data_IF_866954622238
#
_entry.id   IF_866954622238
#
_cell.length_a   1.000
_cell.length_b   1.000
_cell.length_c   1.000
_cell.angle_alpha   90.00
_cell.angle_beta   90.00
_cell.angle_gamma   90.00
#
_symmetry.space_group_name_H-M   'P 1'
#
loop_
_entity.id
_entity.type
_entity.pdbx_description
1 polymer ?
#
# COMPACT_ATOMS: atom_id res chain seq x y z
N UNK A 1 -13.16 -16.72 -22.51
CA UNK A 1 -12.20 -15.91 -22.18
C UNK A 1 -11.54 -16.42 -20.82
N UNK A 2 -10.76 -17.32 -20.29
CA UNK A 2 -10.08 -17.64 -19.21
C UNK A 2 -8.78 -17.98 -19.40
N UNK A 3 -8.35 -18.12 -18.06
CA UNK A 3 -7.21 -18.63 -17.77
C UNK A 3 -7.61 -20.11 -17.25
N UNK A 4 -6.76 -21.21 -18.08
CA UNK A 4 -6.87 -22.53 -18.18
C UNK A 4 -6.22 -22.40 -16.52
N UNK A 5 -6.82 -23.81 -15.71
CA UNK A 5 -6.75 -24.44 -14.78
C UNK A 5 -5.18 -23.87 -13.98
N UNK A 6 -4.53 -24.47 -14.62
CA UNK A 6 -2.88 -24.23 -14.15
C UNK A 6 -2.60 -23.42 -14.26
N UNK A 7 -2.74 -21.91 -15.34
CA UNK A 7 -2.61 -20.25 -15.35
C UNK A 7 -3.30 -19.82 -14.59
N UNK A 8 -4.22 -20.24 -13.32
CA UNK A 8 -4.67 -19.90 -12.50
C UNK A 8 -3.76 -19.72 -10.93
N UNK A 9 -3.23 -18.57 -10.54
CA UNK A 9 -2.83 -18.28 -9.27
C UNK A 9 -3.26 -19.01 -8.10
N UNK A 10 -2.67 -19.51 -7.22
CA UNK A 10 -2.89 -20.20 -5.76
C UNK A 10 -3.57 -18.86 -4.93
N UNK A 11 -5.15 -18.82 -4.54
CA UNK A 11 -5.78 -17.75 -3.75
C UNK A 11 -5.36 -18.05 -2.37
N UNK A 12 -4.22 -18.68 -2.13
CA UNK A 12 -3.54 -19.26 -0.71
C UNK A 12 -2.02 -19.49 -0.43
N UNK A 13 -1.27 -18.50 0.05
CA UNK A 13 0.07 -19.20 0.07
C UNK A 13 0.23 -18.50 1.45
N UNK A 14 0.88 -18.72 1.82
CA UNK A 14 1.92 -18.84 3.15
C UNK A 14 3.28 -19.09 3.12
N UNK A 15 3.96 -18.28 4.10
CA UNK A 15 5.48 -19.10 3.89
C UNK A 15 5.58 -18.50 5.59
N UNK A 16 7.03 -19.32 5.87
CA UNK A 16 7.55 -19.55 7.79
C UNK A 16 8.53 -18.14 8.09
N UNK A 17 8.57 -17.22 6.96
CA UNK A 17 9.24 -16.59 6.86
C UNK A 17 8.84 -14.91 7.83
N UNK A 18 9.34 -14.47 8.13
CA UNK A 18 8.96 -13.40 9.15
C UNK A 18 8.84 -12.18 8.21
N UNK A 19 7.39 -11.48 8.09
CA UNK A 19 7.45 -10.34 7.41
C UNK A 19 8.32 -9.04 7.06
N UNK A 20 8.85 -9.10 7.48
CA UNK A 20 10.77 -8.30 7.38
C UNK A 20 11.40 -8.63 6.57
N UNK A 21 11.75 -10.19 6.39
CA UNK A 21 12.33 -10.90 5.85
C UNK A 21 11.49 -11.15 4.30
N UNK A 22 10.05 -11.27 4.37
CA UNK A 22 9.38 -11.00 3.30
C UNK A 22 9.81 -10.13 2.41
N UNK A 23 9.58 -8.75 2.95
CA UNK A 23 9.60 -7.51 1.97
C UNK A 23 11.07 -7.47 1.76
N UNK A 24 12.34 -8.03 2.57
CA UNK A 24 13.86 -7.81 1.85
C UNK A 24 13.40 -8.97 0.71
N UNK A 25 12.95 -10.28 0.72
CA UNK A 25 12.92 -10.90 -0.57
C UNK A 25 12.25 -10.21 -1.75
N UNK A 26 10.75 -9.67 -1.32
CA UNK A 26 10.25 -8.72 -2.37
C UNK A 26 11.25 -8.01 -3.24
N UNK A 27 12.32 -7.19 -2.62
CA UNK A 27 12.91 -6.10 -2.75
C UNK A 27 13.95 -6.69 -3.87
N UNK A 28 14.70 -7.67 -3.31
CA UNK A 28 15.51 -8.41 -3.64
C UNK A 28 15.21 -8.87 -5.45
N UNK A 29 14.13 -9.25 -5.45
CA UNK A 29 13.20 -9.70 -6.87
C UNK A 29 13.14 -8.63 -7.78
N UNK A 30 13.17 -7.64 -7.23
CA UNK A 30 13.61 -6.12 -7.86
C UNK A 30 11.36 -5.57 -8.06
N UNK A 31 10.45 -6.83 -6.53
CA UNK A 31 9.28 -6.24 -6.27
C UNK A 31 9.47 -4.98 -5.22
N UNK A 32 8.02 -4.56 -5.09
CA UNK A 32 7.41 -3.60 -4.62
C UNK A 32 6.84 -4.47 -3.05
N UNK A 33 7.11 -3.81 -1.76
CA UNK A 33 6.19 -4.73 -0.91
C UNK A 33 5.27 -3.58 -0.59
N UNK A 34 4.10 -3.66 -0.35
CA UNK A 34 2.88 -3.20 -0.06
C UNK A 34 2.45 -3.83 1.17
N UNK A 35 2.07 -2.73 2.12
CA UNK A 35 1.31 -3.67 3.21
C UNK A 35 -0.40 -3.38 3.49
N UNK A 36 -0.63 -4.62 2.50
CA UNK A 36 -2.48 -4.38 2.27
C UNK A 36 -3.35 -4.07 3.24
N UNK A 37 -4.55 -3.17 3.20
CA UNK A 37 -5.46 -2.88 4.71
C UNK A 37 -4.86 -2.98 5.73
N UNK A 38 -3.58 -2.21 5.56
CA UNK A 38 -2.77 -1.91 7.50
C UNK A 38 -3.57 -1.19 8.19
N UNK A 39 -4.56 -0.36 8.09
CA UNK A 39 -5.50 0.31 8.94
C UNK A 39 -6.94 -0.45 9.59
N UNK A 40 -7.24 -1.33 8.13
CA UNK A 40 -8.63 -2.12 8.74
C UNK A 40 -8.31 -2.65 10.36
N UNK A 41 -10.12 -2.63 10.55
CA UNK A 41 -9.98 -3.29 11.86
C UNK A 41 -11.51 -4.37 11.60
N UNK A 42 -11.53 -5.58 12.33
CA UNK A 42 -10.39 -5.90 13.58
C UNK A 42 -8.95 -6.93 12.34
N UNK A 43 -9.36 -7.03 11.15
CA UNK A 43 -8.47 -7.40 10.17
C UNK A 43 -7.68 -6.65 9.07
N UNK A 44 -6.48 -6.35 9.71
CA UNK A 44 -5.19 -5.64 9.38
C UNK A 44 -3.56 -5.40 9.99
N UNK A 45 -2.91 -4.61 9.57
CA UNK A 45 -1.68 -5.59 9.53
C UNK A 45 -1.09 -4.39 11.19
N UNK A 46 -1.71 -3.82 11.29
CA UNK A 46 -1.84 -2.94 12.57
C UNK A 46 -2.44 -3.68 13.82
N UNK A 47 -3.79 -4.55 12.98
CA UNK A 47 -4.82 -4.98 14.28
C UNK A 47 -4.65 -6.83 14.35
N UNK A 48 -3.02 -7.11 14.03
CA UNK A 48 -2.80 -8.26 14.50
C UNK A 48 -2.30 -8.68 16.16
N UNK A 49 -2.61 -9.73 16.40
CA UNK A 49 -2.08 -9.67 18.21
C UNK A 49 -0.69 -10.13 18.32
N UNK A 50 0.39 -9.40 17.39
CA UNK A 50 1.56 -9.33 17.36
C UNK A 50 1.68 -7.77 18.25
N UNK A 51 3.05 -8.53 19.38
CA UNK A 51 2.93 -7.15 20.25
C UNK A 51 4.00 -6.00 19.45
N UNK A 52 3.42 -5.02 20.08
CA UNK A 52 3.66 -3.60 19.70
C UNK A 52 5.22 -3.59 19.37
N UNK A 53 6.15 -4.23 19.87
CA UNK A 53 7.99 -4.63 19.50
C UNK A 53 7.90 -5.19 18.32
N UNK A 54 7.31 -5.86 17.84
CA UNK A 54 7.39 -6.92 16.80
C UNK A 54 6.38 -5.90 15.89
N UNK A 55 5.22 -5.46 15.60
CA UNK A 55 4.86 -4.15 14.75
C UNK A 55 6.00 -3.08 14.41
N UNK A 56 6.25 -2.76 15.94
CA UNK A 56 7.03 -1.83 14.83
C UNK A 56 8.72 -2.02 14.39
N UNK A 57 9.11 -3.25 15.19
CA UNK A 57 10.16 -3.76 13.65
C UNK A 57 9.59 -3.98 12.20
N UNK A 58 8.71 -4.14 12.13
CA UNK A 58 8.44 -5.13 10.98
C UNK A 58 7.88 -3.42 10.00
N UNK A 59 7.17 -2.64 10.69
CA UNK A 59 6.79 -1.36 10.30
C UNK A 59 8.53 -0.44 10.20
N UNK A 60 9.26 -0.73 10.63
CA UNK A 60 10.65 0.25 10.33
C UNK A 60 11.38 -0.75 9.23
N UNK A 61 11.58 -1.51 8.83
CA UNK A 61 11.57 -2.29 7.88
C UNK A 61 11.91 -1.15 6.62
N UNK A 62 13.18 -1.16 6.29
CA UNK A 62 13.19 0.13 4.99
C UNK A 62 12.79 -0.47 3.88
N UNK A 63 12.53 -2.14 3.68
CA UNK A 63 11.81 -2.83 2.76
C UNK A 63 10.75 -2.67 2.49
N UNK A 64 9.82 -1.98 3.41
CA UNK A 64 8.17 -1.81 3.36
C UNK A 64 8.33 -0.66 2.65
N UNK A 65 7.44 -0.29 1.21
CA UNK A 65 7.58 1.02 0.63
C UNK A 65 6.43 1.59 0.91
N UNK A 66 5.24 1.14 1.14
CA UNK A 66 3.73 1.88 1.41
C UNK A 66 2.62 1.04 2.28
N UNK A 67 1.68 1.79 2.22
CA UNK A 67 0.54 1.57 2.93
C UNK A 67 -0.47 1.56 2.74
N UNK A 68 -1.40 0.38 2.00
CA UNK A 68 -2.80 0.62 1.62
C UNK A 68 -3.29 0.84 3.04
N UNK A 69 -3.97 1.76 3.11
CA UNK A 69 -4.91 2.56 4.12
C UNK A 69 -6.59 2.30 3.38
N UNK A 70 -7.54 2.17 4.49
CA UNK A 70 -9.35 1.91 3.83
C UNK A 70 -9.82 2.95 5.30
N UNK A 71 -8.77 3.79 6.14
CA UNK A 71 -9.43 4.42 6.95
C UNK A 71 -8.86 5.85 6.54
N UNK A 72 -9.19 6.63 5.50
CA UNK A 72 -8.85 8.00 4.85
C UNK A 72 -8.26 9.23 5.95
N UNK A 73 -8.73 9.58 7.43
CA UNK A 73 -8.28 10.14 8.82
C UNK A 73 -7.15 9.44 8.99
N UNK A 74 -7.13 8.57 8.61
CA UNK A 74 -5.56 7.74 8.72
C UNK A 74 -4.57 8.69 8.44
N UNK A 75 -4.23 9.04 7.04
CA UNK A 75 -3.68 9.38 6.03
C UNK A 75 -2.73 10.29 6.50
N UNK A 76 -2.85 11.68 7.18
CA UNK A 76 -2.16 12.38 6.88
C UNK A 76 -0.70 11.98 8.64
N UNK A 77 -1.50 11.20 9.13
CA UNK A 77 -0.62 10.92 10.39
C UNK A 77 0.60 10.00 10.16
N UNK A 78 0.29 8.68 9.02
CA UNK A 78 1.11 8.42 8.12
C UNK A 78 2.03 9.06 7.41
N UNK A 79 1.66 9.57 6.85
CA UNK A 79 2.62 10.73 5.88
C UNK A 79 3.58 11.27 6.74
N UNK A 80 3.13 12.05 7.73
CA UNK A 80 3.75 12.60 8.74
C UNK A 80 4.74 12.11 9.62
N UNK A 81 4.33 10.71 9.82
CA UNK A 81 4.91 10.32 10.87
C UNK A 81 4.59 10.28 12.26
N UNK A 82 3.24 10.79 12.15
CA UNK A 82 2.78 10.95 13.58
C UNK A 82 1.88 9.81 14.20
N UNK A 83 1.93 8.73 13.26
CA UNK A 83 1.13 7.54 13.90
C UNK A 83 1.60 7.01 15.27
N UNK A 84 0.84 6.68 16.14
CA UNK A 84 1.08 6.39 17.58
C UNK A 84 1.91 5.10 17.68
N UNK A 85 3.54 5.18 18.02
CA UNK A 85 4.43 4.04 17.62
C UNK A 85 4.91 3.67 16.91
N UNK A 86 4.72 4.18 15.64
CA UNK A 86 4.91 4.04 14.22
C UNK A 86 5.57 5.42 13.78
N UNK A 87 6.85 5.76 13.80
CA UNK A 87 7.25 6.98 13.76
C UNK A 87 8.04 7.19 12.12
N UNK A 88 7.74 6.40 11.53
CA UNK A 88 7.87 6.11 9.99
C UNK A 88 7.06 6.83 8.93
N UNK A 89 7.71 7.49 8.02
CA UNK A 89 6.88 8.57 7.32
C UNK A 89 6.36 7.37 5.90
N UNK A 90 4.97 7.35 5.76
CA UNK A 90 4.78 6.07 4.31
C UNK A 90 3.55 6.89 3.33
N UNK A 91 4.24 6.08 2.33
CA UNK A 91 3.03 6.77 1.15
C UNK A 91 1.98 5.70 1.57
N UNK A 92 0.90 6.22 1.55
CA UNK A 92 -0.61 6.27 1.67
C UNK A 92 -1.11 5.77 0.58
N UNK A 93 -1.46 5.17 0.02
CA UNK A 93 -2.62 4.18 -1.06
C UNK A 93 -3.56 3.45 -1.09
N UNK A 94 -4.80 3.29 -2.16
CA UNK A 94 -6.26 2.61 -2.12
C UNK A 94 -5.79 1.50 -3.28
N UNK A 95 -6.49 0.39 -2.69
CA UNK A 95 -7.04 -0.32 -3.70
C UNK A 95 -8.29 -0.42 -3.87
N UNK A 96 -8.88 -1.16 -4.89
CA UNK A 96 -10.32 -1.44 -5.35
C UNK A 96 -10.34 -2.58 -4.50
N UNK A 97 -9.10 -3.87 -4.19
CA UNK A 97 -9.13 -5.17 -3.51
C UNK A 97 -10.88 -5.54 -4.50
N UNK A 98 -10.75 -5.58 -5.57
CA UNK A 98 -12.30 -5.98 -6.27
C UNK A 98 -12.24 -7.29 -6.16
N UNK A 99 -13.28 -7.87 -6.16
CA UNK A 99 -13.38 -9.30 -5.61
C UNK A 99 -15.00 -9.74 -7.22
N UNK A 100 -15.17 -9.11 -7.86
CA UNK A 100 -15.90 -8.94 -9.36
C UNK A 100 -15.60 -7.46 -9.75
N UNK A 101 -16.05 -7.56 -11.51
CA UNK A 101 -15.50 -6.83 -12.23
C UNK A 101 -16.31 -5.88 -11.64
N UNK A 102 -17.24 -5.06 -11.40
CA UNK A 102 -18.06 -3.97 -10.97
C UNK A 102 -17.51 -2.98 -9.77
N UNK A 103 -16.55 -4.07 -9.02
CA UNK A 103 -15.46 -3.25 -8.16
C UNK A 103 -14.46 -2.78 -8.71
N UNK A 104 -13.67 -2.77 -9.42
CA UNK A 104 -12.59 -2.05 -10.40
C UNK A 104 -12.18 -0.48 -9.86
N UNK A 105 -11.26 -0.10 -9.41
CA UNK A 105 -11.16 1.10 -9.56
C UNK A 105 -12.20 1.87 -8.72
N UNK A 106 -12.38 1.47 -7.92
CA UNK A 106 -13.50 1.51 -6.64
C UNK A 106 -13.51 2.91 -5.69
N UNK A 107 -11.62 2.76 -5.43
CA UNK A 107 -10.98 3.58 -4.46
C UNK A 107 -9.90 3.52 -5.55
N UNK A 108 -9.43 4.25 -6.40
CA UNK A 108 -8.71 4.85 -7.22
C UNK A 108 -7.38 5.70 -6.19
N UNK A 109 -6.19 6.14 -6.39
CA UNK A 109 -4.98 7.20 -6.31
C UNK A 109 -4.34 7.69 -7.77
N UNK A 110 -3.83 8.72 -7.79
CA UNK A 110 -3.30 9.69 -9.21
C UNK A 110 -2.16 8.87 -8.73
N UNK A 111 -1.29 8.50 -9.79
CA UNK A 111 0.49 9.14 -9.34
C UNK A 111 0.77 9.48 -10.32
N UNK A 112 1.27 10.94 -10.04
CA UNK A 112 2.16 11.46 -11.52
C UNK A 112 3.15 10.86 -11.92
N UNK A 113 3.01 10.04 -12.99
CA UNK A 113 4.60 9.26 -13.76
C UNK A 113 5.15 9.56 -14.70
N UNK A 114 5.94 9.75 -15.66
CA UNK A 114 6.35 10.06 -17.07
C UNK A 114 6.29 8.35 -17.56
N UNK A 115 6.29 7.60 -17.13
CA UNK A 115 6.97 6.06 -17.33
C UNK A 115 5.65 5.38 -16.68
N UNK A 116 5.15 4.44 -17.13
CA UNK A 116 4.34 3.04 -16.65
C UNK A 116 5.44 2.19 -16.13
N UNK A 117 6.44 2.43 -15.52
CA UNK A 117 7.43 1.34 -14.57
C UNK A 117 8.07 1.25 -13.39
N UNK A 118 8.40 -0.14 -13.14
CA UNK A 118 8.15 -0.06 -11.53
C UNK A 118 9.83 0.82 -10.42
N UNK A 119 10.39 1.28 -11.65
CA UNK A 119 11.46 2.17 -10.89
C UNK A 119 10.28 3.85 -10.48
N UNK A 120 10.11 3.95 -11.97
CA UNK A 120 8.65 5.36 -11.14
C UNK A 120 7.99 5.07 -10.44
N UNK A 121 7.22 4.13 -10.31
CA UNK A 121 6.43 3.52 -8.78
C UNK A 121 7.38 3.71 -7.34
N UNK A 122 8.43 3.46 -7.56
CA UNK A 122 9.40 3.45 -6.57
C UNK A 122 9.54 4.88 -5.83
N UNK A 123 9.97 5.91 -7.63
CA UNK A 123 10.44 7.86 -6.85
C UNK A 123 9.16 7.78 -6.66
N UNK A 124 7.66 7.49 -6.84
CA UNK A 124 6.40 8.16 -6.70
C UNK A 124 6.38 7.52 -5.14
N UNK A 125 6.41 6.54 -4.84
CA UNK A 125 6.38 6.01 -3.27
C UNK A 125 7.12 6.52 -2.29
N UNK A 126 8.20 7.05 -2.58
CA UNK A 126 9.59 8.22 -2.28
C UNK A 126 9.24 9.26 -1.96
N UNK A 127 8.42 10.01 -2.83
CA UNK A 127 8.06 11.00 -3.23
C UNK A 127 6.50 11.37 -2.45
N UNK A 128 6.41 11.09 -1.99
CA UNK A 128 4.45 10.32 -2.03
C UNK A 128 4.05 12.11 -1.73
N UNK A 129 4.48 12.83 -1.02
CA UNK A 129 3.90 14.24 -0.91
C UNK A 129 3.10 14.70 -1.73
N UNK A 130 3.92 15.05 -3.31
CA UNK A 130 3.61 15.59 -4.32
C UNK A 130 2.86 14.53 -5.38
N UNK A 131 3.63 13.72 -5.33
CA UNK A 131 3.35 12.50 -6.37
C UNK A 131 2.16 11.57 -6.56
N UNK A 132 1.53 11.30 -5.05
CA UNK A 132 0.27 10.54 -4.83
C UNK A 132 -0.72 11.74 -4.23
N UNK A 133 -1.69 11.45 -4.95
CA UNK A 133 -3.01 12.10 -4.68
C UNK A 133 -4.10 11.21 -4.71
N UNK A 134 -5.23 11.22 -3.98
CA UNK A 134 -6.37 10.84 -3.58
C UNK A 134 -7.52 11.71 -4.52
N UNK A 135 -8.13 11.00 -4.38
CA UNK A 135 -9.60 11.95 -5.36
C UNK A 135 -10.51 12.80 -5.00
N UNK A 136 -10.18 13.10 -3.53
CA UNK A 136 -10.16 14.64 -2.24
C UNK A 136 -9.55 15.80 -2.77
N UNK A 137 -7.47 15.43 -3.32
CA UNK A 137 -7.05 16.25 -3.07
C UNK A 137 -7.38 16.99 -4.38
N UNK A 138 -7.83 16.20 -5.55
CA UNK A 138 -8.11 17.20 -6.60
C UNK A 138 -9.20 17.85 -6.59
N UNK A 139 -10.13 17.07 -5.61
CA UNK A 139 -11.30 18.10 -5.20
C UNK A 139 -11.06 19.51 -5.38
N UNK A 140 -10.30 20.18 -4.05
CA UNK A 140 -9.84 20.81 -3.42
C UNK A 140 -9.00 21.95 -4.13
N UNK A 141 -8.56 21.23 -5.29
CA UNK A 141 -7.75 22.03 -6.28
C UNK A 141 -8.07 22.91 -7.97
N UNK A 142 -9.64 22.94 -7.83
CA UNK A 142 -10.16 23.46 -8.40
C UNK A 142 -10.50 22.74 -9.87
N UNK A 143 -11.80 22.73 -10.61
CA UNK A 143 -12.32 22.71 -11.90
C UNK A 143 -11.72 22.25 -12.69
N UNK A 144 -11.04 20.89 -12.64
CA UNK A 144 -11.07 20.11 -14.24
C UNK A 144 -11.96 20.16 -14.42
N UNK A 145 -12.79 20.65 -15.46
CA UNK A 145 -13.52 20.18 -16.62
C UNK A 145 -12.64 18.76 -17.24
N UNK A 146 -13.56 17.76 -17.60
CA UNK A 146 -13.74 16.63 -18.34
C UNK A 146 -14.50 17.36 -19.28
#
# INVERSE_FOLDING_TARGET
LGFADEERGQGFCETELWLDEVFWRIEESGGIAIAAHADRRPKGFLASDEPVRVKRRIHSSNHLSALEITVPSTRDLWREGLMPHFPKKYACIQGSDAHSPNEIGRRPIYIECSTIDLAYLRLALREHETRIKFPQDLAEGGNIKV
#
